data_IF_863856083585
#
_entry.id   IF_863856083585
#
_cell.length_a   1.000
_cell.length_b   1.000
_cell.length_c   1.000
_cell.angle_alpha   90.00
_cell.angle_beta   90.00
_cell.angle_gamma   90.00
#
_symmetry.space_group_name_H-M   'P 1'
#
loop_
_entity.id
_entity.type
_entity.pdbx_description
1 polymer ?
#
# COMPACT_ATOMS: atom_id res chain seq x y z
N UNK A 1 4.51 -5.11 -1.07
CA UNK A 1 5.24 -4.47 -0.90
C UNK A 1 6.73 -5.07 -0.93
N UNK A 2 7.94 -4.35 -0.99
CA UNK A 2 9.80 -4.86 -0.96
C UNK A 2 9.89 -5.90 0.31
N UNK A 3 10.61 -6.60 -0.22
CA UNK A 3 11.24 -7.73 0.58
C UNK A 3 11.68 -7.00 2.20
N UNK A 4 12.59 -5.66 1.52
CA UNK A 4 13.24 -4.95 2.72
C UNK A 4 12.57 -4.46 3.42
N UNK A 5 11.58 -4.01 3.45
CA UNK A 5 10.16 -3.45 4.42
C UNK A 5 9.62 -4.28 4.74
N UNK A 6 9.20 -5.57 4.26
CA UNK A 6 8.62 -6.52 4.54
C UNK A 6 9.36 -7.06 5.92
N UNK A 7 10.61 -7.10 5.98
CA UNK A 7 12.03 -7.54 7.07
C UNK A 7 11.73 -6.45 8.15
N UNK A 8 11.86 -5.42 7.83
CA UNK A 8 11.75 -4.22 9.30
C UNK A 8 10.45 -4.42 9.82
N UNK A 9 9.50 -5.18 9.08
CA UNK A 9 8.24 -5.21 9.61
C UNK A 9 7.57 -6.21 10.61
N UNK A 10 8.46 -7.25 10.19
CA UNK A 10 8.27 -8.62 10.78
C UNK A 10 7.39 -10.12 9.52
N UNK A 11 7.70 -9.39 8.40
CA UNK A 11 6.46 -10.25 7.61
C UNK A 11 7.12 -11.10 6.32
N UNK A 12 8.68 -10.75 6.45
CA UNK A 12 9.68 -11.49 5.81
C UNK A 12 10.74 -12.26 6.54
N UNK A 13 10.96 -13.52 6.82
CA UNK A 13 10.31 -14.70 6.05
C UNK A 13 9.01 -14.76 6.39
N UNK A 14 8.12 -15.54 5.31
CA UNK A 14 6.49 -15.18 5.45
C UNK A 14 6.30 -16.02 7.16
N UNK A 15 5.25 -15.21 7.52
CA UNK A 15 5.10 -15.87 9.00
C UNK A 15 3.79 -17.00 8.63
N UNK A 16 3.90 -17.63 9.95
CA UNK A 16 2.82 -18.58 9.75
C UNK A 16 1.34 -18.37 9.72
N UNK A 17 1.01 -17.39 9.89
CA UNK A 17 -0.54 -16.94 9.64
C UNK A 17 -0.57 -16.55 7.74
N UNK A 18 0.23 -16.77 7.11
CA UNK A 18 0.85 -15.99 5.68
C UNK A 18 -0.18 -17.08 4.79
N UNK A 19 -0.77 -16.60 4.08
CA UNK A 19 -1.54 -17.09 2.88
C UNK A 19 -1.25 -17.51 1.69
N UNK A 20 -0.79 -18.75 0.86
CA UNK A 20 -0.36 -18.53 -0.51
C UNK A 20 -1.36 -18.06 -1.50
N UNK A 21 -1.34 -17.20 -2.21
CA UNK A 21 -2.03 -16.85 -3.31
C UNK A 21 -1.14 -16.63 -4.97
N UNK A 22 -1.63 -16.88 -5.74
CA UNK A 22 -1.63 -16.89 -7.19
C UNK A 22 -1.67 -15.82 -7.94
N UNK A 23 -0.97 -14.68 -8.28
CA UNK A 23 -0.98 -13.56 -9.12
C UNK A 23 -1.21 -13.73 -10.40
N UNK A 24 -2.21 -13.22 -11.14
CA UNK A 24 -2.00 -13.08 -12.81
C UNK A 24 -1.50 -11.71 -12.85
N UNK A 25 -0.50 -11.93 -13.60
CA UNK A 25 0.44 -10.44 -13.86
C UNK A 25 0.89 -10.24 -15.25
N UNK A 26 0.87 -9.09 -15.99
CA UNK A 26 1.26 -8.95 -17.53
C UNK A 26 2.42 -9.76 -17.90
N UNK A 27 3.27 -10.47 -16.93
CA UNK A 27 4.69 -10.96 -17.37
C UNK A 27 4.08 -12.69 -17.09
N UNK A 28 3.11 -12.95 -16.61
CA UNK A 28 2.37 -14.87 -16.31
C UNK A 28 2.12 -14.44 -14.91
N UNK A 29 1.91 -16.10 -14.13
CA UNK A 29 1.10 -16.10 -13.23
C UNK A 29 2.41 -16.22 -12.03
N UNK A 30 2.19 -15.85 -10.62
CA UNK A 30 3.18 -15.47 -10.24
C UNK A 30 2.96 -16.29 -8.72
N UNK A 31 3.46 -17.37 -7.77
CA UNK A 31 2.96 -17.60 -6.72
C UNK A 31 3.73 -16.49 -5.70
N UNK A 32 3.05 -16.29 -4.71
CA UNK A 32 3.10 -15.25 -3.60
C UNK A 32 2.47 -15.44 -2.48
N UNK A 33 2.60 -14.29 -1.63
CA UNK A 33 1.24 -15.00 -0.47
C UNK A 33 0.75 -13.66 0.20
N UNK A 34 -0.46 -13.54 0.92
CA UNK A 34 -1.05 -12.78 1.76
C UNK A 34 -0.64 -12.35 3.23
N UNK A 35 -0.64 -11.46 3.76
CA UNK A 35 -0.79 -11.67 5.45
C UNK A 35 -1.68 -10.45 6.10
N UNK A 36 -2.82 -11.41 6.57
CA UNK A 36 -3.78 -10.55 6.67
C UNK A 36 -3.52 -9.66 8.09
N UNK A 37 -4.27 -8.34 7.60
CA UNK A 37 -4.50 -7.50 8.89
C UNK A 37 -3.22 -6.95 9.52
N UNK A 38 -2.12 -7.10 8.93
CA UNK A 38 -0.66 -7.57 9.07
C UNK A 38 0.25 -5.62 9.23
N UNK A 39 0.04 -4.61 8.94
CA UNK A 39 0.33 -3.31 8.70
C UNK A 39 -1.26 -2.41 9.09
N UNK A 40 -0.83 -1.28 9.66
CA UNK A 40 -1.80 0.18 9.98
C UNK A 40 -0.92 1.06 8.90
N UNK A 41 -2.31 1.71 8.37
CA UNK A 41 -1.77 2.42 7.05
C UNK A 41 -2.43 3.82 7.59
N UNK A 42 -1.87 5.01 7.48
CA UNK A 42 -2.07 6.50 7.63
C UNK A 42 -1.36 7.36 6.66
N UNK A 43 -1.71 8.45 6.30
CA UNK A 43 -1.65 9.60 4.92
C UNK A 43 -0.93 10.58 6.50
N UNK A 44 0.53 11.21 6.49
CA UNK A 44 1.13 11.87 6.98
C UNK A 44 1.45 12.98 6.36
N UNK A 45 0.99 14.33 6.75
CA UNK A 45 1.19 15.57 5.58
C UNK A 45 1.88 16.60 6.95
N UNK A 46 1.88 17.75 6.46
CA UNK A 46 3.02 18.83 7.21
C UNK A 46 1.42 19.51 8.03
N UNK A 47 0.51 18.80 7.65
CA UNK A 47 -0.92 19.97 8.95
C UNK A 47 -1.62 18.92 9.62
N UNK A 48 -1.83 17.65 9.02
CA UNK A 48 -2.75 16.58 8.96
C UNK A 48 -2.35 15.39 9.11
N UNK A 49 -2.81 14.48 9.82
CA UNK A 49 -3.11 12.74 9.72
C UNK A 49 -3.89 12.97 9.27
N UNK A 50 -4.31 11.18 8.41
CA UNK A 50 -5.50 10.60 8.33
C UNK A 50 -5.88 9.55 9.19
N UNK A 51 -7.34 8.90 9.04
CA UNK A 51 -7.61 8.09 10.34
C UNK A 51 -6.65 6.93 9.58
N UNK A 52 -6.02 6.25 10.73
CA UNK A 52 -5.41 4.84 10.52
C UNK A 52 -6.12 3.66 9.95
N UNK A 53 -5.87 2.86 8.86
CA UNK A 53 -6.58 2.05 8.59
C UNK A 53 -5.76 0.45 8.23
N UNK A 54 -6.16 -0.67 8.89
CA UNK A 54 -5.77 -2.02 8.79
C UNK A 54 -5.75 -2.82 7.73
N UNK A 55 -4.45 -2.93 7.09
CA UNK A 55 -4.96 -3.58 5.46
C UNK A 55 -3.73 -4.75 5.43
N UNK A 56 -4.09 -5.71 4.75
CA UNK A 56 -3.86 -7.06 3.89
C UNK A 56 -2.08 -6.50 3.66
N UNK A 57 -0.98 -7.17 3.84
CA UNK A 57 0.08 -7.15 2.98
C UNK A 57 0.34 -8.20 2.40
N UNK A 58 0.47 -8.08 0.74
CA UNK A 58 1.21 -9.03 -0.18
C UNK A 58 2.97 -8.60 -0.54
N UNK A 59 3.93 -9.14 0.54
CA UNK A 59 5.14 -9.64 -0.01
C UNK A 59 5.47 -9.72 -1.43
N UNK A 60 6.22 -8.92 -2.32
CA UNK A 60 6.26 -9.08 -3.39
C UNK A 60 8.03 -8.82 -3.73
N UNK A 61 9.29 -10.16 -4.28
CA UNK A 61 10.65 -9.31 -4.34
C UNK A 61 11.20 -8.94 -5.66
N UNK A 62 9.59 -8.67 -6.34
CA UNK A 62 9.97 -7.81 -7.73
C UNK A 62 9.60 -6.33 -7.24
N UNK A 63 8.99 -5.70 -6.37
CA UNK A 63 8.63 -4.84 -6.27
C UNK A 63 9.93 -3.48 -5.89
N UNK A 64 10.26 -2.56 -6.09
CA UNK A 64 11.26 -1.45 -5.57
C UNK A 64 10.38 -0.73 -4.66
N UNK A 65 8.88 -0.27 -4.96
CA UNK A 65 8.79 0.48 -3.87
C UNK A 65 7.15 0.07 -3.34
N UNK A 66 6.42 0.16 -2.35
CA UNK A 66 5.37 -0.23 -1.69
C UNK A 66 4.07 0.46 -2.60
N UNK A 67 3.66 -0.53 -2.63
CA UNK A 67 2.64 -0.16 -3.70
C UNK A 67 1.15 -0.15 -2.62
N UNK A 68 0.13 0.57 -3.34
CA UNK A 68 -1.53 0.48 -2.34
C UNK A 68 -2.09 0.30 -3.37
N UNK A 69 -3.19 -0.40 -3.03
CA UNK A 69 -4.33 -0.62 -3.62
C UNK A 69 -5.43 0.31 -3.67
N UNK A 70 -6.60 0.55 -4.70
CA UNK A 70 -7.77 1.39 -5.13
C UNK A 70 -8.54 1.55 -4.01
N UNK A 71 -9.02 0.36 -3.27
CA UNK A 71 -9.46 -0.28 -2.06
C UNK A 71 -8.85 0.74 -0.62
N UNK A 72 -7.39 0.66 -0.63
CA UNK A 72 -7.03 1.44 0.20
C UNK A 72 -6.77 2.92 0.35
N UNK A 73 -6.52 2.99 -1.24
CA UNK A 73 -6.74 4.81 -1.64
C UNK A 73 -7.78 5.43 -0.69
N UNK A 74 -8.97 4.60 -1.64
CA UNK A 74 -10.67 5.20 -1.03
C UNK A 74 -10.96 5.05 0.43
N UNK A 75 -10.30 4.14 1.53
CA UNK A 75 -10.59 3.91 2.89
C UNK A 75 -9.43 5.48 2.75
N UNK A 76 -8.72 5.52 3.00
CA UNK A 76 -7.48 6.98 3.33
C UNK A 76 -7.66 7.89 3.06
N UNK A 77 -9.09 7.79 1.93
CA UNK A 77 -9.70 9.40 1.75
C UNK A 77 -8.79 10.29 0.54
N UNK A 78 -8.02 8.94 -0.23
CA UNK A 78 -7.41 9.43 -1.38
C UNK A 78 -7.99 10.09 -2.52
N UNK A 79 -7.99 11.10 -3.15
CA UNK A 79 -8.79 11.82 -4.62
C UNK A 79 -7.66 12.27 -5.37
N UNK A 80 -7.24 11.28 -6.59
CA UNK A 80 -5.88 11.15 -7.31
C UNK A 80 -6.52 12.70 -8.34
N UNK A 81 -5.90 13.49 -8.64
CA UNK A 81 -6.01 14.65 -9.72
C UNK A 81 -5.45 14.50 -10.82
N UNK A 82 -4.22 14.33 -10.73
CA UNK A 82 -3.24 14.08 -12.14
C UNK A 82 -1.95 13.20 -11.87
N UNK A 83 -2.28 11.96 -11.63
CA UNK A 83 -1.25 11.02 -11.53
C UNK A 83 0.10 10.77 -11.85
N UNK A 84 0.58 11.60 -12.71
CA UNK A 84 1.77 11.69 -13.67
C UNK A 84 2.23 12.74 -13.25
N UNK A 85 1.61 13.83 -12.32
CA UNK A 85 2.51 15.14 -11.47
C UNK A 85 2.38 14.48 -10.31
N UNK A 86 1.88 13.75 -9.61
CA UNK A 86 1.86 13.57 -8.41
C UNK A 86 0.75 14.50 -7.64
N UNK A 87 0.17 15.04 -8.52
CA UNK A 87 -1.59 15.59 -7.46
C UNK A 87 -2.55 14.85 -6.93
N UNK A 88 -2.87 15.37 -6.12
CA UNK A 88 -4.31 14.56 -4.78
C UNK A 88 -4.68 15.55 -4.34
N UNK A 89 -5.41 15.00 -3.33
CA UNK A 89 -6.19 16.00 -2.53
C UNK A 89 -6.93 14.86 -1.51
N UNK A 90 -7.26 15.47 -0.06
CA UNK A 90 -8.07 14.32 0.31
C UNK A 90 -9.46 14.54 -0.14
N UNK A 91 -10.83 13.66 0.57
CA UNK A 91 -12.26 14.02 -0.32
C UNK A 91 -12.91 14.90 0.62
N UNK A 92 -12.34 14.88 1.55
CA UNK A 92 -12.72 16.25 2.39
C UNK A 92 -12.66 17.93 2.48
N UNK A 93 -11.50 17.67 1.18
CA UNK A 93 -10.94 18.88 1.24
C UNK A 93 -10.84 19.47 -0.36
N UNK A 94 -10.41 20.80 -0.67
CA UNK A 94 -10.09 20.98 -2.29
C UNK A 94 -8.61 21.83 -1.91
N UNK A 95 -7.67 21.30 -1.23
CA UNK A 95 -6.03 21.74 -1.12
C UNK A 95 -5.17 20.71 -2.23
N UNK A 96 -5.17 21.21 -3.42
CA UNK A 96 -3.74 20.59 -3.71
C UNK A 96 -2.95 19.85 -3.02
N UNK A 97 -2.69 18.46 -2.41
CA UNK A 97 -1.51 18.26 -2.52
C UNK A 97 -0.63 17.58 -3.59
N UNK A 98 0.83 17.30 -2.93
CA UNK A 98 2.01 16.88 -3.94
C UNK A 98 2.54 15.86 -3.36
N UNK A 99 3.02 14.63 -4.50
CA UNK A 99 3.59 13.26 -3.88
C UNK A 99 5.09 13.80 -3.74
N UNK A 100 5.51 13.49 -2.99
CA UNK A 100 7.49 13.56 -3.42
C UNK A 100 7.88 11.94 -4.14
#
# INVERSE_FOLDING_TARGET
MPVAIAEKLGLWPPPGEALSITLETGGGVVESYVVPQAVVVKIVTEDRCSREIVANTIVNPYLEEVLISDCLAEELGIQILYPRRGLWKFVDEDRVRESV
#
